data_IF_965914900038
#
_entry.id   IF_965914900038
#
_cell.length_a   1.000
_cell.length_b   1.000
_cell.length_c   1.000
_cell.angle_alpha   90.00
_cell.angle_beta   90.00
_cell.angle_gamma   90.00
#
_symmetry.space_group_name_H-M   'P 1'
#
loop_
_entity.id
_entity.type
_entity.pdbx_description
1 polymer ?
#
# COMPACT_ATOMS: atom_id res chain seq x y z
N UNK A 1 31.33 2.47 -37.04
CA UNK A 1 30.55 3.42 -36.40
C UNK A 1 28.54 2.90 -37.36
N UNK A 2 27.87 2.85 -36.59
CA UNK A 2 26.46 2.52 -36.72
C UNK A 2 25.95 2.96 -38.18
N UNK A 3 26.06 4.62 -38.31
CA UNK A 3 25.89 5.15 -39.54
C UNK A 3 26.78 5.05 -40.80
N UNK A 4 27.74 4.28 -40.82
CA UNK A 4 28.62 3.92 -41.93
C UNK A 4 27.95 2.96 -42.77
N UNK A 5 27.44 1.59 -42.05
CA UNK A 5 26.77 0.62 -42.73
C UNK A 5 25.55 -0.31 -42.24
N UNK A 6 24.95 0.13 -41.01
CA UNK A 6 23.98 0.42 -40.24
C UNK A 6 23.68 -1.24 -40.48
N UNK A 7 24.80 -1.68 -39.85
CA UNK A 7 24.98 -3.29 -39.76
C UNK A 7 24.66 -3.68 -38.19
N UNK A 8 25.02 -5.09 -38.44
CA UNK A 8 25.75 -5.98 -37.09
C UNK A 8 26.86 -5.74 -36.66
N UNK A 9 27.32 -5.35 -35.12
CA UNK A 9 28.70 -5.75 -34.74
C UNK A 9 29.52 -7.28 -34.71
N UNK A 10 30.44 -6.91 -35.33
CA UNK A 10 31.48 -7.86 -35.55
C UNK A 10 31.38 -8.48 -33.98
N UNK A 11 31.39 -10.31 -33.99
CA UNK A 11 31.51 -11.12 -32.59
C UNK A 11 33.14 -10.92 -32.66
N UNK A 12 33.48 -11.37 -33.89
CA UNK A 12 35.28 -12.06 -33.44
C UNK A 12 35.63 -10.93 -33.26
N UNK A 13 35.54 -9.59 -33.43
CA UNK A 13 36.38 -8.53 -32.96
C UNK A 13 36.22 -7.78 -31.94
N UNK A 14 34.98 -8.04 -31.30
CA UNK A 14 34.60 -7.80 -29.81
C UNK A 14 35.41 -8.62 -28.90
N UNK A 15 35.00 -9.84 -29.34
CA UNK A 15 35.61 -11.16 -28.52
C UNK A 15 37.42 -10.67 -28.49
N UNK A 16 38.13 -10.87 -29.62
CA UNK A 16 39.31 -10.43 -29.59
C UNK A 16 39.83 -9.12 -28.33
N UNK A 17 38.79 -7.90 -28.76
CA UNK A 17 39.14 -6.84 -27.49
C UNK A 17 38.61 -7.27 -26.48
N UNK A 18 38.00 -7.67 -25.75
CA UNK A 18 37.96 -8.63 -24.89
C UNK A 18 38.86 -9.36 -24.18
N UNK A 19 39.45 -9.93 -25.13
CA UNK A 19 40.39 -11.01 -24.57
C UNK A 19 41.40 -10.15 -24.04
N UNK A 20 41.85 -9.27 -25.25
CA UNK A 20 43.04 -8.16 -25.04
C UNK A 20 42.78 -7.43 -23.34
N UNK A 21 41.36 -7.15 -23.44
CA UNK A 21 41.48 -6.22 -22.25
C UNK A 21 41.40 -7.13 -20.32
N UNK A 22 41.39 -8.15 -20.86
CA UNK A 22 40.80 -9.23 -20.16
C UNK A 22 42.19 -9.86 -19.17
N UNK A 23 43.39 -9.66 -20.27
CA UNK A 23 45.23 -9.93 -19.97
C UNK A 23 45.32 -8.38 -19.40
N UNK A 24 45.53 -7.38 -19.83
CA UNK A 24 46.26 -6.55 -19.65
C UNK A 24 45.62 -5.35 -18.35
N UNK A 25 44.33 -5.59 -18.21
CA UNK A 25 44.04 -4.42 -17.50
C UNK A 25 43.21 -5.48 -16.01
N UNK A 26 44.00 -5.21 -14.70
CA UNK A 26 43.48 -6.08 -14.02
C UNK A 26 42.33 -5.62 -12.89
N UNK A 27 41.21 -5.86 -12.47
CA UNK A 27 39.91 -5.73 -12.14
C UNK A 27 39.10 -4.21 -12.78
N UNK A 28 38.71 -4.58 -13.70
CA UNK A 28 37.92 -3.76 -14.61
C UNK A 28 36.54 -4.10 -14.28
N UNK A 29 35.80 -3.02 -14.49
CA UNK A 29 34.03 -3.76 -15.30
C UNK A 29 34.29 -2.56 -16.52
N UNK A 30 33.94 -3.62 -17.72
CA UNK A 30 33.11 -3.06 -18.94
C UNK A 30 32.43 -3.10 -18.56
N UNK A 31 31.68 -1.75 -19.72
CA UNK A 31 30.04 -1.95 -20.50
C UNK A 31 30.43 -1.69 -21.23
N UNK A 32 29.63 -2.66 -22.02
CA UNK A 32 29.33 -2.70 -23.69
C UNK A 32 28.02 -2.03 -24.03
N UNK A 33 28.37 -0.88 -24.76
CA UNK A 33 26.93 0.09 -25.22
C UNK A 33 26.75 -0.02 -26.68
N UNK A 34 25.47 -0.53 -26.78
CA UNK A 34 25.12 -0.63 -28.38
C UNK A 34 24.78 0.75 -28.72
N UNK A 35 24.24 0.93 -29.84
CA UNK A 35 23.66 2.20 -30.68
C UNK A 35 22.68 3.01 -29.59
N UNK A 36 22.83 4.32 -29.56
CA UNK A 36 21.79 5.27 -28.88
C UNK A 36 20.34 4.97 -30.04
N UNK A 37 19.28 4.73 -29.65
CA UNK A 37 17.78 4.77 -29.86
C UNK A 37 17.11 6.29 -29.38
N UNK A 38 16.77 7.17 -29.79
CA UNK A 38 16.05 8.21 -29.59
C UNK A 38 14.67 8.42 -30.00
N UNK A 39 13.36 8.40 -28.88
CA UNK A 39 12.44 8.24 -29.56
C UNK A 39 11.60 8.88 -28.75
N UNK A 40 10.36 9.58 -29.48
CA UNK A 40 8.81 10.50 -28.41
C UNK A 40 8.57 9.63 -27.24
N UNK A 41 7.87 7.93 -27.37
CA UNK A 41 7.68 7.64 -26.79
C UNK A 41 8.53 6.19 -26.89
N UNK A 42 8.41 5.26 -25.92
CA UNK A 42 8.69 4.14 -26.00
C UNK A 42 8.15 3.69 -26.74
N UNK A 43 7.46 3.21 -27.29
CA UNK A 43 6.79 2.34 -28.60
C UNK A 43 6.73 2.96 -30.10
N UNK A 44 6.75 4.25 -29.93
CA UNK A 44 7.19 4.93 -31.19
C UNK A 44 8.48 5.32 -31.72
N UNK A 45 8.78 3.89 -32.54
CA UNK A 45 10.07 4.16 -32.99
C UNK A 45 10.60 4.79 -34.23
N UNK A 46 10.18 6.05 -34.36
CA UNK A 46 10.50 6.96 -35.26
C UNK A 46 12.47 6.72 -35.39
N UNK A 47 12.14 6.45 -37.27
CA UNK A 47 14.07 6.56 -37.63
C UNK A 47 14.73 7.90 -37.71
N UNK A 48 15.04 8.53 -36.69
CA UNK A 48 15.66 9.81 -36.41
C UNK A 48 16.71 9.80 -37.17
N UNK A 49 17.38 8.67 -37.35
CA UNK A 49 18.64 8.47 -38.12
C UNK A 49 18.38 8.48 -39.36
N UNK A 50 17.41 8.46 -40.49
CA UNK A 50 16.68 8.79 -41.64
C UNK A 50 18.03 9.78 -42.13
N UNK A 51 17.31 10.64 -42.20
CA UNK A 51 18.15 12.19 -42.54
C UNK A 51 19.63 12.38 -42.25
N UNK A 52 20.27 11.51 -41.04
CA UNK A 52 21.46 11.87 -40.65
C UNK A 52 22.61 10.86 -41.29
N UNK A 53 22.43 9.84 -41.44
CA UNK A 53 22.86 8.74 -41.87
C UNK A 53 22.63 8.21 -43.02
N UNK A 54 23.93 8.39 -43.88
CA UNK A 54 23.92 7.63 -45.43
C UNK A 54 23.51 6.77 -45.75
N UNK A 55 23.26 5.29 -44.70
CA UNK A 55 22.88 3.76 -44.63
C UNK A 55 21.37 3.98 -44.58
N UNK A 56 21.25 4.90 -43.42
CA UNK A 56 19.66 5.19 -43.35
C UNK A 56 18.34 5.49 -43.92
N UNK A 57 18.79 6.81 -45.19
CA UNK A 57 18.20 7.11 -45.53
C UNK A 57 17.09 6.55 -46.58
N UNK A 58 17.01 5.13 -46.86
CA UNK A 58 16.50 3.98 -47.44
C UNK A 58 15.79 2.97 -46.89
N UNK A 59 15.88 3.48 -45.64
CA UNK A 59 15.53 2.36 -44.71
C UNK A 59 13.74 2.56 -44.46
N UNK A 60 13.16 1.51 -43.55
CA UNK A 60 11.99 1.59 -43.06
C UNK A 60 11.82 2.44 -41.90
N UNK A 61 11.07 2.49 -41.12
CA UNK A 61 10.73 3.38 -39.21
C UNK A 61 11.25 1.74 -38.41
N UNK A 62 10.60 1.06 -39.13
CA UNK A 62 10.80 -0.52 -38.59
C UNK A 62 12.54 -1.15 -38.45
N UNK A 63 13.57 -0.37 -39.63
CA UNK A 63 14.91 -0.68 -39.48
C UNK A 63 15.84 -0.76 -37.74
N UNK A 64 15.52 0.43 -37.14
CA UNK A 64 16.08 0.05 -35.92
C UNK A 64 15.22 -0.61 -34.91
N UNK A 65 14.41 -1.31 -35.05
CA UNK A 65 14.05 -2.79 -34.68
C UNK A 65 15.21 -4.04 -35.17
N UNK A 66 15.05 -3.86 -36.45
CA UNK A 66 16.50 -4.92 -36.57
C UNK A 66 17.79 -4.97 -36.66
N UNK A 67 18.44 -3.50 -36.45
CA UNK A 67 19.14 -3.17 -35.45
C UNK A 67 19.57 -3.77 -34.57
N UNK A 68 18.48 -3.38 -33.68
CA UNK A 68 18.34 -3.91 -32.20
C UNK A 68 18.92 -4.91 -32.13
N UNK A 69 17.64 -5.56 -32.59
CA UNK A 69 17.79 -7.36 -32.56
C UNK A 69 19.20 -7.89 -32.97
N UNK A 70 19.66 -7.34 -33.98
CA UNK A 70 21.12 -8.10 -34.52
C UNK A 70 21.94 -7.65 -33.43
N UNK A 71 22.49 -6.81 -32.92
CA UNK A 71 23.32 -5.83 -31.64
C UNK A 71 22.77 -6.87 -30.27
N UNK A 72 21.55 -7.49 -29.79
CA UNK A 72 21.00 -7.78 -28.73
C UNK A 72 21.53 -9.41 -29.04
N UNK A 73 21.34 -9.88 -30.35
CA UNK A 73 22.28 -11.35 -30.48
C UNK A 73 23.53 -11.03 -29.77
N UNK A 74 24.59 -10.88 -30.70
CA UNK A 74 25.78 -10.12 -30.92
C UNK A 74 26.20 -10.13 -29.39
N UNK A 75 25.49 -9.27 -28.56
CA UNK A 75 26.10 -8.64 -27.18
C UNK A 75 25.72 -10.15 -26.21
N UNK A 76 24.64 -10.71 -26.57
CA UNK A 76 24.30 -12.14 -25.84
C UNK A 76 25.30 -12.71 -25.94
N UNK A 77 25.39 -13.25 -27.07
CA UNK A 77 27.00 -14.20 -27.58
C UNK A 77 28.11 -13.70 -26.71
N UNK A 78 28.23 -12.33 -27.05
CA UNK A 78 29.59 -12.05 -25.81
C UNK A 78 29.92 -11.96 -24.53
N UNK A 79 28.65 -11.40 -23.85
CA UNK A 79 28.66 -12.25 -22.45
C UNK A 79 28.32 -13.08 -22.07
N UNK A 80 28.35 -14.47 -23.18
CA UNK A 80 27.52 -15.36 -22.54
C UNK A 80 28.88 -16.04 -22.50
N UNK A 81 29.73 -15.81 -23.60
CA UNK A 81 31.38 -16.21 -23.89
C UNK A 81 32.04 -15.48 -22.43
N UNK A 82 31.98 -14.29 -22.15
CA UNK A 82 33.02 -14.00 -20.46
C UNK A 82 32.22 -14.77 -19.36
N UNK A 83 31.09 -15.06 -19.31
CA UNK A 83 30.38 -15.46 -18.26
C UNK A 83 30.85 -17.44 -18.24
N UNK A 84 31.28 -17.58 -19.42
CA UNK A 84 31.54 -18.91 -19.40
C UNK A 84 32.69 -19.58 -18.79
N UNK A 85 32.73 -20.62 -18.01
CA UNK A 85 33.24 -20.54 -17.25
C UNK A 85 35.26 -20.96 -17.73
N UNK A 86 35.46 -21.19 -19.07
CA UNK A 86 36.97 -21.06 -19.57
C UNK A 86 37.67 -19.96 -19.91
N UNK A 87 36.74 -18.78 -19.62
CA UNK A 87 37.00 -17.64 -19.84
C UNK A 87 36.70 -16.44 -18.89
N UNK A 88 35.72 -16.75 -18.25
CA UNK A 88 35.78 -16.46 -16.71
C UNK A 88 37.05 -16.07 -15.99
N UNK A 89 37.11 -14.61 -15.43
CA UNK A 89 37.58 -14.31 -14.51
C UNK A 89 37.48 -13.03 -13.66
N UNK A 90 37.40 -14.14 -12.20
CA UNK A 90 37.09 -13.34 -10.82
C UNK A 90 37.11 -11.89 -10.87
N UNK A 91 38.23 -11.09 -11.80
CA UNK A 91 38.61 -9.59 -11.41
C UNK A 91 38.10 -9.14 -12.60
N UNK A 92 36.97 -9.91 -13.40
CA UNK A 92 36.89 -9.30 -14.60
C UNK A 92 35.53 -9.08 -14.76
N UNK A 93 34.59 -7.95 -14.63
CA UNK A 93 33.07 -8.09 -14.63
C UNK A 93 33.06 -7.37 -16.43
N UNK A 94 31.74 -7.95 -16.74
CA UNK A 94 31.64 -7.05 -18.09
C UNK A 94 30.02 -7.02 -17.91
N UNK A 95 29.44 -6.25 -18.30
CA UNK A 95 27.80 -5.90 -18.44
C UNK A 95 27.66 -5.45 -19.98
N UNK A 96 26.57 -6.08 -20.75
CA UNK A 96 26.46 -5.61 -22.23
C UNK A 96 25.02 -4.95 -22.12
N UNK A 97 24.78 -3.65 -22.52
CA UNK A 97 23.79 -2.85 -22.98
C UNK A 97 23.48 -3.22 -24.58
N UNK A 98 22.01 -3.72 -25.19
CA UNK A 98 22.83 -4.14 -26.70
C UNK A 98 21.93 -2.77 -27.02
N UNK A 99 21.15 -1.59 -26.43
CA UNK A 99 20.64 -0.33 -27.32
C UNK A 99 20.47 0.65 -26.07
N UNK A 100 20.94 1.97 -26.16
CA UNK A 100 20.55 3.05 -25.30
C UNK A 100 19.38 3.63 -25.86
N UNK A 101 18.06 3.28 -24.66
CA UNK A 101 17.07 3.80 -25.37
C UNK A 101 16.63 5.29 -24.77
N UNK A 102 16.48 6.25 -25.39
CA UNK A 102 16.19 7.82 -24.55
C UNK A 102 14.50 8.11 -24.98
N UNK A 103 14.03 8.29 -24.06
CA UNK A 103 12.66 8.96 -24.33
C UNK A 103 12.73 10.35 -24.27
N UNK A 104 12.28 11.30 -25.08
CA UNK A 104 12.05 12.60 -25.07
C UNK A 104 11.02 13.22 -25.64
N UNK A 105 10.32 13.94 -25.15
CA UNK A 105 9.19 14.99 -25.87
C UNK A 105 9.50 15.80 -26.94
N UNK A 106 10.83 16.05 -27.27
CA UNK A 106 11.23 16.78 -28.29
C UNK A 106 12.25 15.86 -28.72
N UNK A 107 12.46 14.49 -29.50
CA UNK A 107 13.75 13.79 -29.53
C UNK A 107 14.79 14.21 -31.09
N UNK A 108 13.97 14.79 -31.61
CA UNK A 108 15.41 15.57 -32.40
C UNK A 108 16.20 16.99 -32.23
N UNK A 109 15.23 17.88 -31.13
CA UNK A 109 16.10 18.44 -30.12
C UNK A 109 17.47 17.94 -29.14
N UNK A 110 17.81 16.62 -29.14
CA UNK A 110 18.67 16.04 -28.67
C UNK A 110 19.70 15.36 -29.62
N UNK A 111 20.19 15.70 -30.61
CA UNK A 111 21.23 16.16 -31.85
C UNK A 111 21.24 16.75 -32.19
N UNK A 112 22.95 16.86 -32.64
CA UNK A 112 22.95 18.34 -33.13
C UNK A 112 22.21 18.31 -34.57
N UNK A 113 22.19 19.61 -35.38
CA UNK A 113 21.85 19.64 -36.72
C UNK A 113 22.09 18.63 -37.11
N UNK A 114 21.15 17.79 -38.45
CA UNK A 114 21.69 17.03 -39.51
C UNK A 114 23.12 16.30 -39.48
N UNK A 115 23.09 15.97 -37.92
CA UNK A 115 24.62 14.91 -37.70
C UNK A 115 24.08 13.94 -36.59
N UNK A 116 24.27 12.57 -36.69
CA UNK A 116 23.85 11.53 -36.17
C UNK A 116 24.37 11.45 -34.28
N UNK A 117 25.08 12.79 -34.24
CA UNK A 117 25.94 13.09 -32.70
C UNK A 117 24.56 13.76 -31.82
N UNK A 118 24.80 13.44 -30.68
CA UNK A 118 24.26 13.64 -29.36
C UNK A 118 24.45 14.83 -29.11
N UNK A 119 23.84 16.18 -29.24
CA UNK A 119 24.20 17.29 -28.37
C UNK A 119 24.54 17.31 -26.52
N UNK A 120 25.09 18.22 -26.34
CA UNK A 120 25.17 18.09 -24.58
C UNK A 120 24.00 17.57 -23.74
N UNK A 121 22.55 18.14 -24.30
CA UNK A 121 21.21 17.53 -23.62
C UNK A 121 21.15 15.89 -23.91
N UNK A 122 21.60 15.53 -25.30
CA UNK A 122 21.50 14.21 -25.76
C UNK A 122 22.58 13.59 -24.57
N UNK A 123 23.70 13.48 -24.40
CA UNK A 123 24.44 12.92 -23.77
C UNK A 123 24.08 13.38 -22.11
N UNK A 124 23.64 14.14 -21.56
CA UNK A 124 23.21 14.03 -20.40
C UNK A 124 22.14 13.07 -20.17
N UNK A 125 21.40 12.81 -21.28
CA UNK A 125 20.32 12.33 -21.33
C UNK A 125 20.84 10.69 -20.89
N UNK A 126 22.02 10.19 -22.05
CA UNK A 126 22.25 8.97 -22.22
C UNK A 126 22.98 8.34 -20.53
N UNK A 127 23.69 9.52 -20.08
CA UNK A 127 24.17 9.00 -18.97
C UNK A 127 23.36 9.14 -17.96
N UNK A 128 22.41 9.67 -17.60
CA UNK A 128 21.56 9.31 -17.14
C UNK A 128 20.85 7.83 -16.93
N UNK A 129 20.23 8.04 -17.97
CA UNK A 129 20.40 6.29 -18.38
C UNK A 129 21.30 5.31 -17.70
N UNK A 130 22.21 5.16 -18.67
CA UNK A 130 23.17 4.41 -17.95
C UNK A 130 23.30 4.27 -16.11
N UNK A 131 23.53 5.52 -15.97
CA UNK A 131 23.52 5.32 -14.46
C UNK A 131 22.38 4.83 -14.09
N UNK A 132 21.07 4.83 -14.12
CA UNK A 132 19.74 4.28 -13.68
C UNK A 132 20.12 2.80 -14.10
N UNK A 133 20.22 2.58 -14.77
CA UNK A 133 20.43 0.86 -15.63
C UNK A 133 21.44 0.35 -14.95
N UNK A 134 22.87 0.75 -14.74
CA UNK A 134 23.54 0.26 -14.18
C UNK A 134 23.27 -0.47 -12.37
N UNK A 135 22.72 0.46 -12.13
CA UNK A 135 22.04 0.45 -10.29
C UNK A 135 21.27 -0.08 -10.23
N UNK A 136 19.71 0.17 -11.09
CA UNK A 136 18.46 -0.49 -11.22
C UNK A 136 18.81 -2.08 -11.09
N UNK A 137 19.74 -2.04 -12.56
CA UNK A 137 19.68 -3.75 -13.11
C UNK A 137 18.39 -3.82 -13.93
N UNK A 138 17.74 -4.57 -13.75
CA UNK A 138 16.27 -5.05 -14.69
C UNK A 138 15.16 -4.80 -14.06
N UNK A 139 15.26 -4.36 -13.05
CA UNK A 139 14.37 -3.26 -12.00
C UNK A 139 13.86 -2.01 -12.41
N UNK A 140 14.91 -1.19 -13.65
CA UNK A 140 14.87 -0.15 -14.10
C UNK A 140 14.13 -0.40 -15.48
N UNK A 141 12.86 0.17 -15.30
CA UNK A 141 11.61 0.07 -16.37
C UNK A 141 11.54 1.30 -17.07
N UNK A 142 11.96 1.26 -18.43
CA UNK A 142 12.11 2.66 -19.05
C UNK A 142 10.51 3.19 -19.42
N UNK A 143 10.01 2.33 -19.55
CA UNK A 143 8.10 2.82 -20.01
C UNK A 143 7.64 3.64 -19.01
N UNK A 144 8.10 3.48 -17.64
CA UNK A 144 7.32 4.79 -16.88
C UNK A 144 7.68 6.07 -17.01
N UNK A 145 8.83 6.80 -17.32
CA UNK A 145 9.30 7.86 -17.32
C UNK A 145 10.02 8.40 -18.39
N UNK A 146 9.98 9.94 -18.81
CA UNK A 146 10.49 10.54 -19.79
C UNK A 146 11.70 10.86 -19.14
N UNK A 147 12.94 10.48 -19.79
CA UNK A 147 14.31 10.75 -19.01
C UNK A 147 14.68 12.12 -18.07
N UNK A 148 13.54 13.20 -18.76
CA UNK A 148 13.77 14.44 -18.08
C UNK A 148 13.29 14.64 -16.78
N UNK A 149 12.87 13.38 -16.37
CA UNK A 149 11.56 13.91 -15.65
C UNK A 149 11.97 12.72 -14.66
N UNK A 150 12.67 12.10 -14.94
CA UNK A 150 12.80 10.66 -14.01
C UNK A 150 13.63 10.68 -12.86
N UNK A 151 14.26 9.99 -11.88
CA UNK A 151 14.76 10.16 -10.85
C UNK A 151 16.29 9.38 -11.08
N UNK A 152 17.55 10.04 -9.90
CA UNK A 152 18.55 9.12 -9.63
C UNK A 152 18.32 7.97 -8.96
N UNK A 153 18.54 6.67 -9.27
CA UNK A 153 18.69 5.76 -8.57
C UNK A 153 19.55 5.69 -7.87
N UNK A 154 19.74 5.65 -6.40
CA UNK A 154 20.78 5.61 -5.29
C UNK A 154 21.00 4.28 -5.03
N UNK A 155 22.31 3.95 -5.23
CA UNK A 155 22.92 2.39 -5.19
C UNK A 155 22.78 2.69 -3.26
N UNK A 156 22.22 0.79 -2.94
CA UNK A 156 22.42 0.53 -1.69
C UNK A 156 23.57 0.37 -0.91
N UNK A 157 23.65 0.76 0.55
CA UNK A 157 24.65 0.53 1.16
C UNK A 157 25.18 -0.76 1.20
N UNK A 158 24.44 -1.50 1.10
CA UNK A 158 24.54 -2.61 1.58
C UNK A 158 25.24 -3.94 0.41
N UNK A 159 25.17 -3.05 -0.98
CA UNK A 159 25.16 -3.90 -2.37
C UNK A 159 26.42 -3.64 -2.76
N UNK A 160 26.84 -3.72 -3.91
CA UNK A 160 27.88 -3.68 -4.94
C UNK A 160 27.46 -2.27 -5.73
N UNK A 161 27.73 -1.04 -5.66
CA UNK A 161 27.57 -0.20 -6.44
C UNK A 161 26.86 -0.43 -8.56
N UNK A 162 27.83 -1.28 -8.56
CA UNK A 162 27.22 -1.62 -10.38
C UNK A 162 26.66 -3.49 -10.25
N UNK A 163 25.50 -3.68 -10.80
CA UNK A 163 24.90 -5.15 -10.32
C UNK A 163 25.75 -5.82 -11.60
N UNK A 164 26.63 -6.62 -11.73
CA UNK A 164 26.85 -7.47 -12.57
C UNK A 164 25.81 -8.66 -12.72
N UNK A 165 25.69 -9.64 -13.51
CA UNK A 165 25.22 -10.82 -13.62
C UNK A 165 25.09 -11.69 -12.33
N UNK A 166 26.66 -11.95 -11.85
CA UNK A 166 26.70 -12.55 -10.66
C UNK A 166 26.36 -11.86 -9.30
N UNK A 167 26.06 -10.80 -9.37
CA UNK A 167 26.00 -9.95 -8.18
C UNK A 167 24.23 -9.59 -8.13
N UNK A 168 23.83 -9.84 -9.25
CA UNK A 168 22.52 -9.01 -9.33
C UNK A 168 21.06 -9.78 -8.95
N UNK A 169 21.25 -11.21 -8.08
CA UNK A 169 20.54 -12.18 -7.91
C UNK A 169 20.74 -11.92 -6.26
N UNK A 170 21.89 -11.34 -5.69
CA UNK A 170 21.63 -10.74 -3.77
C UNK A 170 21.19 -10.00 -3.57
N UNK A 171 20.57 -8.92 -4.48
CA UNK A 171 20.30 -7.42 -4.08
C UNK A 171 19.17 -6.82 -4.23
N UNK A 172 18.33 -5.85 -3.34
CA UNK A 172 16.91 -5.00 -3.50
C UNK A 172 17.77 -3.95 -3.49
N UNK A 173 16.55 -3.09 -5.09
CA UNK A 173 17.20 -1.89 -5.22
C UNK A 173 15.65 -0.92 -4.53
N UNK A 174 16.20 0.09 -5.03
CA UNK A 174 15.31 0.97 -4.11
C UNK A 174 15.55 2.17 -4.45
N UNK A 175 14.43 3.14 -5.15
CA UNK A 175 14.37 4.26 -5.67
C UNK A 175 14.88 5.23 -4.26
N UNK A 176 15.30 6.56 -5.06
CA UNK A 176 15.69 7.70 -3.90
C UNK A 176 14.50 8.03 -2.88
N UNK A 177 13.28 8.20 -4.17
CA UNK A 177 11.83 8.50 -3.03
C UNK A 177 11.95 7.27 -2.06
N UNK A 178 11.61 6.13 -2.48
CA UNK A 178 11.54 4.87 -1.35
C UNK A 178 12.70 5.04 -0.69
N UNK A 179 14.02 5.18 -0.86
CA UNK A 179 14.90 5.45 0.12
C UNK A 179 14.31 6.37 1.11
N UNK A 180 13.48 7.82 0.98
CA UNK A 180 13.80 8.55 1.69
C UNK A 180 12.44 7.63 2.36
N UNK A 181 11.81 6.77 2.12
CA UNK A 181 10.51 6.66 2.86
C UNK A 181 11.34 5.25 3.73
N UNK A 182 12.22 4.64 3.52
CA UNK A 182 12.92 3.90 4.46
C UNK A 182 14.42 4.50 5.69
N UNK A 183 13.82 3.47 6.54
CA UNK A 183 14.88 4.13 7.79
C UNK A 183 15.29 2.84 7.93
N UNK A 184 16.29 2.83 7.86
CA UNK A 184 17.71 2.14 7.91
C UNK A 184 17.86 1.64 9.89
N UNK A 185 17.31 0.49 10.01
CA UNK A 185 17.93 -0.15 11.01
C UNK A 185 19.14 -0.80 10.91
N UNK A 186 19.67 -0.38 12.10
CA UNK A 186 21.22 -1.59 11.95
C UNK A 186 21.03 -2.65 13.20
N UNK A 187 20.88 -3.70 13.03
CA UNK A 187 20.71 -4.95 13.18
C UNK A 187 22.11 -5.30 14.36
N UNK A 188 22.40 -5.63 15.39
CA UNK A 188 23.77 -5.64 15.84
C UNK A 188 24.70 -7.18 14.93
N UNK A 189 24.19 -7.71 14.31
CA UNK A 189 24.58 -8.67 13.29
C UNK A 189 25.02 -8.08 11.68
N UNK A 190 25.44 -6.80 11.48
CA UNK A 190 25.94 -6.42 10.54
C UNK A 190 24.64 -6.86 9.36
N UNK A 191 23.57 -7.25 9.53
CA UNK A 191 22.62 -7.32 8.56
C UNK A 191 22.02 -6.01 8.15
N UNK A 192 21.45 -5.40 7.12
CA UNK A 192 21.35 -4.47 7.05
C UNK A 192 19.78 -5.20 6.81
N UNK A 193 18.39 -4.63 7.43
CA UNK A 193 17.18 -5.06 7.12
C UNK A 193 16.69 -3.87 7.15
N UNK A 194 15.68 -4.12 5.41
CA UNK A 194 15.01 -2.67 5.18
C UNK A 194 13.31 -3.00 5.92
N UNK A 195 13.27 -2.02 6.77
CA UNK A 195 11.94 -1.87 7.09
C UNK A 195 11.45 -0.60 6.43
N UNK A 196 10.30 -0.35 5.69
CA UNK A 196 9.23 0.55 5.80
C UNK A 196 8.87 1.11 6.45
N UNK A 197 9.21 2.21 6.58
CA UNK A 197 8.77 3.55 7.96
C UNK A 197 7.19 2.87 8.20
N UNK A 198 7.18 2.68 9.30
CA UNK A 198 5.63 2.29 9.84
C UNK A 198 5.24 3.76 9.46
N UNK A 199 3.85 3.74 8.68
CA UNK A 199 3.07 4.82 8.76
C UNK A 199 3.35 5.81 9.59
N UNK A 200 3.81 7.06 9.55
CA UNK A 200 4.51 8.31 9.98
C UNK A 200 3.43 8.38 11.56
N UNK A 201 4.35 8.58 12.44
CA UNK A 201 3.62 8.57 13.28
C UNK A 201 2.43 9.91 13.50
N UNK A 202 2.80 10.81 13.14
CA UNK A 202 1.91 11.79 12.56
C UNK A 202 0.50 11.52 12.19
N UNK A 203 0.82 10.66 10.69
CA UNK A 203 -1.06 9.74 10.70
C UNK A 203 -1.28 8.83 11.35
N UNK A 204 -1.11 8.67 12.25
CA UNK A 204 -1.40 7.84 13.40
C UNK A 204 -2.47 9.13 14.59
N UNK A 205 -1.44 10.00 14.82
CA UNK A 205 -1.79 11.52 15.66
C UNK A 205 -3.09 11.59 14.79
N UNK A 206 -2.75 12.28 13.65
CA UNK A 206 -3.96 12.77 12.70
C UNK A 206 -5.28 11.89 12.53
N UNK A 207 -4.99 10.47 12.82
CA UNK A 207 -6.62 9.79 12.58
C UNK A 207 -6.81 9.46 14.60
N UNK A 208 -5.98 9.71 15.22
CA UNK A 208 -6.33 9.66 16.33
C UNK A 208 -7.06 10.79 16.85
N UNK A 209 -6.51 11.83 16.76
CA UNK A 209 -7.15 13.61 17.04
C UNK A 209 -8.80 13.42 15.70
N UNK A 210 -8.78 12.74 14.91
CA UNK A 210 -10.29 12.95 13.96
C UNK A 210 -11.02 11.96 15.08
N UNK A 211 -11.23 10.80 15.46
CA UNK A 211 -11.78 9.69 16.05
C UNK A 211 -12.44 10.54 17.23
N UNK A 212 -10.95 10.89 18.47
CA UNK A 212 -11.67 11.96 19.62
C UNK A 212 -12.97 12.83 18.93
N UNK A 213 -12.44 13.93 17.88
CA UNK A 213 -13.31 14.80 17.38
C UNK A 213 -14.54 14.11 17.19
N UNK A 214 -14.83 13.16 16.77
CA UNK A 214 -15.65 12.25 16.01
C UNK A 214 -16.79 12.12 17.23
N UNK A 215 -16.12 11.55 18.17
CA UNK A 215 -16.47 10.79 19.33
C UNK A 215 -17.26 12.13 20.07
N UNK A 216 -16.44 13.22 20.10
CA UNK A 216 -17.02 14.38 21.17
C UNK A 216 -18.12 15.09 20.39
N UNK A 217 -17.84 15.25 19.32
CA UNK A 217 -19.22 15.71 18.20
C UNK A 217 -20.57 15.13 18.40
N UNK A 218 -20.46 13.88 18.24
CA UNK A 218 -21.55 12.88 18.50
C UNK A 218 -22.40 12.45 20.05
N UNK A 219 -21.05 13.04 20.72
CA UNK A 219 -22.13 13.19 22.60
C UNK A 219 -22.40 15.06 22.62
N UNK A 220 -21.48 15.45 22.39
CA UNK A 220 -22.50 16.88 22.01
C UNK A 220 -23.69 16.65 20.85
N UNK A 221 -23.85 16.51 19.81
CA UNK A 221 -25.21 16.35 19.32
C UNK A 221 -26.75 15.55 19.91
N UNK A 222 -26.00 14.48 20.42
CA UNK A 222 -26.90 13.45 21.13
C UNK A 222 -27.45 14.00 22.40
N UNK A 223 -26.75 14.42 23.44
CA UNK A 223 -26.91 15.42 23.97
C UNK A 223 -27.53 16.08 23.65
N UNK A 224 -27.19 17.21 23.57
CA UNK A 224 -28.54 18.96 22.83
C UNK A 224 -30.05 17.55 22.54
N UNK A 225 -29.92 16.67 21.87
CA UNK A 225 -30.71 16.43 20.91
C UNK A 225 -31.63 15.88 22.19
N UNK A 226 -31.18 15.01 23.09
CA UNK A 226 -31.55 14.55 24.46
C UNK A 226 -31.91 15.47 25.10
N UNK A 227 -31.20 16.60 25.16
CA UNK A 227 -32.11 17.55 26.73
C UNK A 227 -32.96 18.59 25.54
N UNK A 228 -32.85 18.77 24.31
CA UNK A 228 -34.21 19.78 24.13
C UNK A 228 -35.43 18.84 23.79
N UNK A 229 -34.97 17.35 24.00
CA UNK A 229 -35.70 16.23 23.24
C UNK A 229 -36.72 16.35 24.94
N UNK A 230 -36.20 16.04 25.92
CA UNK A 230 -36.20 16.01 27.25
C UNK A 230 -36.76 17.22 27.89
N UNK A 231 -36.86 19.22 27.27
CA UNK A 231 -37.75 19.89 27.79
C UNK A 231 -38.46 20.13 26.88
N UNK A 232 -38.61 19.42 26.10
CA UNK A 232 -40.10 19.56 25.10
C UNK A 232 -41.17 18.31 25.38
N UNK A 233 -40.64 17.24 26.20
CA UNK A 233 -42.01 16.33 26.85
C UNK A 233 -42.52 16.70 28.29
N UNK A 234 -43.64 17.20 27.37
CA UNK A 234 -44.58 17.59 28.66
C UNK A 234 -44.70 16.64 29.75
N UNK A 235 -44.34 15.37 30.03
CA UNK A 235 -44.73 14.50 31.22
C UNK A 235 -42.91 13.99 31.50
N UNK A 236 -42.99 14.46 32.79
CA UNK A 236 -42.00 14.01 33.94
C UNK A 236 -41.98 12.29 33.84
N UNK A 237 -41.53 10.95 33.09
CA UNK A 237 -40.68 9.78 33.19
C UNK A 237 -41.28 9.29 34.47
N UNK A 238 -41.82 9.88 35.98
CA UNK A 238 -42.13 9.59 36.75
C UNK A 238 -43.64 10.69 37.46
N UNK A 239 -43.58 10.69 36.19
CA UNK A 239 -45.82 11.38 36.87
C UNK A 239 -46.59 9.59 36.66
N UNK A 240 -47.04 9.45 38.19
CA UNK A 240 -48.26 8.41 38.55
C UNK A 240 -49.33 8.87 37.82
N UNK A 241 -49.84 8.14 35.95
CA UNK A 241 -50.75 7.95 35.79
C UNK A 241 -51.91 7.97 36.97
N UNK A 242 -52.89 8.91 37.03
CA UNK A 242 -53.92 8.52 37.79
C UNK A 242 -54.84 7.65 37.53
N UNK A 243 -55.43 7.47 36.03
CA UNK A 243 -56.13 6.71 35.11
C UNK A 243 -56.69 5.32 35.83
N UNK A 244 -55.77 4.65 36.30
CA UNK A 244 -56.09 2.94 36.67
C UNK A 244 -56.41 3.28 38.34
N UNK A 245 -56.34 4.50 39.02
CA UNK A 245 -56.82 4.20 40.47
C UNK A 245 -58.35 4.90 40.16
N UNK A 246 -58.42 5.78 39.89
CA UNK A 246 -59.92 6.58 39.38
C UNK A 246 -61.13 5.76 38.90
N UNK A 247 -60.54 5.26 37.67
CA UNK A 247 -61.50 3.69 37.15
C UNK A 247 -61.92 2.55 37.86
N UNK A 248 -60.74 2.43 39.28
CA UNK A 248 -60.95 1.17 39.98
C UNK A 248 -61.82 1.86 41.09
N UNK A 249 -61.44 3.12 41.27
CA UNK A 249 -62.46 4.07 42.60
C UNK A 249 -63.83 3.55 41.71
N UNK A 250 -64.39 4.18 40.66
CA UNK A 250 -65.45 4.10 40.16
C UNK A 250 -66.24 2.67 39.62
N UNK A 251 -65.79 1.90 39.53
CA UNK A 251 -65.74 0.41 39.09
C UNK A 251 -66.09 -0.34 41.01
N UNK A 252 -65.47 0.20 41.67
CA UNK A 252 -65.47 -0.15 43.24
C UNK A 252 -67.10 0.34 43.78
N UNK A 253 -67.33 1.51 43.50
CA UNK A 253 -68.68 2.37 43.85
C UNK A 253 -69.82 1.83 42.93
N UNK A 254 -69.95 1.43 41.90
CA UNK A 254 -70.92 0.91 41.38
C UNK A 254 -71.00 -0.40 42.00
N UNK A 255 -69.83 -1.45 42.34
CA UNK A 255 -70.14 -2.78 43.00
C UNK A 255 -71.25 -2.52 44.12
N UNK A 256 -70.49 -1.92 45.17
CA UNK A 256 -70.97 -1.38 46.30
C UNK A 256 -72.66 -0.79 46.16
N UNK A 257 -73.02 -0.40 45.30
CA UNK A 257 -74.45 0.61 45.09
C UNK A 257 -74.67 -1.19 44.49
N UNK A 258 -74.72 -2.16 44.05
CA UNK A 258 -75.05 -2.90 43.18
C UNK A 258 -75.21 -4.42 44.28
N UNK A 259 -74.34 -4.23 45.14
CA UNK A 259 -74.75 -5.02 46.42
C UNK A 259 -75.77 -4.82 47.80
N UNK A 260 -75.93 -3.26 47.71
CA UNK A 260 -76.32 -2.60 48.66
C UNK A 260 -78.11 -2.56 48.20
N UNK A 261 -78.43 -2.34 46.61
CA UNK A 261 -79.31 -3.02 46.10
C UNK A 261 -80.06 -4.30 45.99
N UNK A 262 -78.57 -5.39 46.12
CA UNK A 262 -79.19 -6.88 46.54
C UNK A 262 -79.59 -7.20 47.51
N UNK A 263 -79.08 -6.42 48.98
CA UNK A 263 -79.14 -6.65 50.19
C UNK A 263 -80.33 -6.07 50.59
N UNK A 264 -80.89 -5.24 50.23
CA UNK A 264 -82.37 -5.02 50.31
C UNK A 264 -83.56 -5.72 49.25
N UNK A 265 -83.07 -6.19 48.47
CA UNK A 265 -83.78 -7.15 47.48
C UNK A 265 -83.81 -8.35 48.51
N UNK A 266 -82.97 -8.87 49.17
CA UNK A 266 -82.93 -10.09 49.52
C UNK A 266 -83.90 -10.01 51.44
N UNK A 267 -83.45 -9.14 51.88
CA UNK A 267 -84.01 -8.91 53.28
C UNK A 267 -85.18 -8.89 53.19
N UNK A 268 -85.80 -8.64 51.89
CA UNK A 268 -87.48 -9.00 51.75
C UNK A 268 -88.03 -9.84 51.48
N UNK A 269 -87.12 -11.43 51.57
CA UNK A 269 -87.42 -12.81 50.78
C UNK A 269 -86.87 -13.73 51.71
N UNK A 270 -86.47 -13.91 52.54
CA UNK A 270 -85.76 -14.85 53.72
C UNK A 270 -86.07 -14.60 54.86
N UNK A 271 -87.37 -14.62 54.87
CA UNK A 271 -88.77 -15.19 55.87
C UNK A 271 -89.32 -15.82 55.06
N UNK A 272 -88.44 -17.49 55.59
CA UNK A 272 -88.67 -18.79 55.01
C UNK A 272 -86.93 -19.61 55.52
N UNK A 273 -87.68 -20.43 56.39
CA UNK A 273 -86.98 -21.77 56.89
C UNK A 273 -85.56 -21.98 56.87
N UNK A 274 -85.15 -23.12 57.55
CA UNK A 274 -83.85 -23.63 58.39
C UNK A 274 -83.59 -25.24 57.78
N UNK A 275 -82.63 -26.11 58.21
CA UNK A 275 -81.21 -25.72 58.34
C UNK A 275 -80.17 -26.96 57.36
N UNK A 276 -78.78 -27.07 58.00
CA UNK A 276 -77.41 -27.87 58.14
C UNK A 276 -76.61 -28.20 57.11
N UNK A 277 -75.22 -28.17 57.96
CA UNK A 277 -74.18 -28.45 57.55
C UNK A 277 -73.25 -28.71 56.89
N UNK A 278 -71.56 -28.70 56.53
CA UNK A 278 -70.40 -29.16 57.14
C UNK A 278 -69.25 -29.44 56.39
N UNK A 279 -68.15 -28.82 57.54
CA UNK A 279 -66.55 -28.90 56.99
C UNK A 279 -65.48 -28.50 55.78
N UNK A 280 -64.51 -28.56 56.05
CA UNK A 280 -63.43 -28.29 56.69
C UNK A 280 -62.33 -27.17 56.03
N UNK A 281 -61.14 -26.70 57.30
CA UNK A 281 -59.72 -25.86 56.96
C UNK A 281 -59.22 -25.72 55.74
N UNK A 282 -57.88 -24.87 56.28
CA UNK A 282 -56.66 -25.00 55.50
C UNK A 282 -55.16 -24.35 56.21
N UNK A 283 -54.39 -24.56 56.09
CA UNK A 283 -53.15 -24.51 56.60
C UNK A 283 -51.91 -22.84 56.10
N UNK A 284 -51.07 -22.08 56.73
CA UNK A 284 -50.35 -21.34 56.57
C UNK A 284 -48.88 -21.53 56.67
N UNK A 285 -47.70 -20.67 56.35
CA UNK A 285 -47.27 -20.35 57.19
C UNK A 285 -46.07 -19.26 56.72
N UNK A 286 -45.45 -18.22 57.47
CA UNK A 286 -44.54 -17.18 57.16
C UNK A 286 -43.27 -16.93 57.35
N UNK A 287 -42.30 -16.65 56.96
CA UNK A 287 -40.93 -15.02 56.77
C UNK A 287 -40.82 -15.33 58.41
N UNK A 288 -39.44 -15.31 58.17
CA UNK A 288 -38.60 -14.34 59.54
C UNK A 288 -37.25 -13.75 59.10
N UNK A 289 -36.65 -12.65 59.51
CA UNK A 289 -35.28 -11.71 59.02
C UNK A 289 -34.37 -12.05 59.55
N UNK A 290 -33.20 -11.69 58.64
CA UNK A 290 -31.91 -10.95 58.95
C UNK A 290 -30.89 -10.52 60.02
N UNK A 291 -29.57 -11.09 59.62
CA UNK A 291 -28.84 -10.46 60.77
C UNK A 291 -27.07 -10.10 59.85
N UNK A 292 -26.57 -9.10 60.16
CA UNK A 292 -25.55 -8.60 59.81
C UNK A 292 -23.84 -9.21 60.10
N UNK A 293 -23.04 -9.63 58.78
CA UNK A 293 -21.04 -9.73 59.26
C UNK A 293 -20.75 -8.82 58.38
N UNK A 294 -19.67 -8.46 58.64
CA UNK A 294 -18.56 -7.34 58.45
C UNK A 294 -17.71 -8.17 58.15
N UNK A 295 -16.65 -7.65 57.26
CA UNK A 295 -15.22 -8.31 56.51
C UNK A 295 -14.16 -8.46 57.27
N UNK A 296 -12.97 -9.31 56.68
CA UNK A 296 -12.14 -9.19 57.34
C UNK A 296 -10.87 -10.35 56.15
N UNK A 297 -10.18 -9.96 55.59
CA UNK A 297 -8.80 -10.77 54.82
C UNK A 297 -8.38 -11.87 55.20
N UNK A 298 -7.39 -12.65 54.96
CA UNK A 298 -6.57 -13.35 55.36
C UNK A 298 -5.64 -13.56 54.01
N UNK A 299 -4.62 -13.22 54.23
CA UNK A 299 -3.18 -13.20 53.29
C UNK A 299 -1.73 -14.09 53.52
N UNK A 300 -1.07 -14.05 53.40
CA UNK A 300 -0.56 -15.40 52.39
C UNK A 300 0.10 -16.46 52.90
N UNK A 301 0.26 -17.95 52.25
CA UNK A 301 1.83 -18.40 52.45
C UNK A 301 1.93 -19.74 51.23
N UNK A 302 2.81 -18.98 50.43
CA UNK A 302 3.57 -20.85 49.83
C UNK A 302 4.61 -19.99 48.91
#
# INVERSE_FOLDING_TARGET
MLCARCDEPSYEHIRLAIEHLQVHIPKALVVLLGPVHVSSFHEQKSNLLKNRCPCSRNQTEGFMYDVSRKWAKVWKEVQQYVESGTTSRNTFGMISYPMVTITSRYPNGLFIRDKPLLNRRGHNYATKWLWNRLIGGDAYNLSSATLSQDNYFCPSVGCPYFRTYANHKKCITTSHEEAREMSYVLNLDGNVVLKSRRRSVEFLYTLAIVVVCAAFCAVCLFGTFFYQKSKMGDHGRFEIVEEPQKKLEEAQKEEQKALLTRQNTRAQSEQATTPTSIALEPMMVTRGKSFLGTIREGVPNA
#
